data_IF_638984855354
#
_entry.id   IF_638984855354
#
_cell.length_a   1.000
_cell.length_b   1.000
_cell.length_c   1.000
_cell.angle_alpha   90.00
_cell.angle_beta   90.00
_cell.angle_gamma   90.00
#
_symmetry.space_group_name_H-M   'P 1'
#
loop_
_entity.id
_entity.type
_entity.pdbx_description
1 polymer ?
#
# COMPACT_ATOMS: atom_id res chain seq x y z
N UNK A 1 55.31 -20.95 1.28
CA UNK A 1 53.94 -19.58 0.43
C UNK A 1 52.99 -20.07 -0.66
N UNK A 2 52.69 -21.55 -0.91
CA UNK A 2 51.59 -21.51 -1.89
C UNK A 2 50.30 -21.65 -1.22
N UNK A 3 49.98 -22.22 0.22
CA UNK A 3 49.50 -22.35 1.22
C UNK A 3 48.49 -21.35 1.50
N UNK A 4 49.28 -19.92 1.73
CA UNK A 4 48.26 -18.60 1.90
C UNK A 4 47.86 -18.07 0.85
N UNK A 5 48.18 -18.68 -0.33
CA UNK A 5 47.42 -17.86 -1.18
C UNK A 5 45.95 -18.81 -1.69
N UNK A 6 45.84 -19.56 -1.37
CA UNK A 6 44.41 -20.60 -1.31
C UNK A 6 43.23 -20.01 -0.22
N UNK A 7 44.05 -20.07 1.31
CA UNK A 7 43.66 -19.37 1.91
C UNK A 7 42.83 -17.98 2.13
N UNK A 8 43.66 -16.86 1.18
CA UNK A 8 43.02 -15.62 0.94
C UNK A 8 41.51 -16.16 -0.40
N UNK A 9 41.29 -16.63 -1.45
CA UNK A 9 41.02 -17.34 -1.66
C UNK A 9 39.37 -17.38 -1.17
N UNK A 10 39.49 -18.68 -0.65
CA UNK A 10 38.74 -19.29 0.50
C UNK A 10 37.74 -18.27 1.39
N UNK A 11 38.47 -17.07 1.87
CA UNK A 11 38.04 -16.39 2.94
C UNK A 11 36.77 -15.36 1.88
N UNK A 12 37.19 -14.98 0.66
CA UNK A 12 37.09 -14.09 -0.31
C UNK A 12 35.45 -14.64 -1.40
N UNK A 13 35.67 -16.10 -1.17
CA UNK A 13 34.23 -16.83 -1.76
C UNK A 13 33.39 -17.04 -0.20
N UNK A 14 34.03 -17.04 1.05
CA UNK A 14 32.82 -17.24 1.58
C UNK A 14 32.12 -15.79 2.05
N UNK A 15 32.89 -14.73 1.41
CA UNK A 15 32.12 -13.30 1.81
C UNK A 15 31.20 -13.02 1.11
N UNK A 16 31.37 -13.66 -0.07
CA UNK A 16 30.23 -13.19 -1.57
C UNK A 16 28.73 -13.96 -0.92
N UNK A 17 28.79 -14.93 -0.02
CA UNK A 17 27.74 -15.59 -0.17
C UNK A 17 26.78 -14.94 1.00
N UNK A 18 26.92 -14.03 1.20
CA UNK A 18 26.08 -12.98 2.36
C UNK A 18 25.39 -11.82 2.04
N UNK A 19 24.37 -11.71 0.94
CA UNK A 19 23.68 -10.95 0.27
C UNK A 19 22.52 -11.93 -0.63
N UNK A 20 21.58 -12.58 -0.20
CA UNK A 20 20.34 -12.68 -0.44
C UNK A 20 19.84 -13.02 0.75
N UNK A 21 19.36 -12.27 1.73
CA UNK A 21 18.39 -11.92 2.24
C UNK A 21 17.25 -11.28 2.04
N UNK A 22 16.69 -11.51 0.60
CA UNK A 22 15.25 -10.93 0.82
C UNK A 22 14.15 -11.06 1.45
N UNK A 23 14.23 -9.78 2.78
CA UNK A 23 13.20 -10.17 3.48
C UNK A 23 11.75 -9.86 2.58
N UNK A 24 11.44 -11.12 1.82
CA UNK A 24 9.81 -10.47 1.24
C UNK A 24 9.17 -10.72 2.05
N UNK A 25 8.36 -9.61 2.67
CA UNK A 25 7.43 -9.51 3.62
C UNK A 25 6.55 -10.80 2.83
N UNK A 26 5.47 -11.72 3.70
CA UNK A 26 4.83 -12.49 3.76
C UNK A 26 3.84 -12.01 2.98
N UNK A 27 2.88 -12.83 2.04
CA UNK A 27 1.56 -12.28 1.36
C UNK A 27 0.49 -11.70 2.52
N UNK A 28 -0.26 -11.24 2.36
CA UNK A 28 -0.86 -11.02 3.15
C UNK A 28 -2.44 -11.65 2.84
N UNK A 29 -2.71 -12.81 3.58
CA UNK A 29 -4.03 -13.44 2.89
C UNK A 29 -5.09 -12.82 3.03
N UNK A 30 -6.51 -13.92 2.23
CA UNK A 30 -7.36 -13.14 2.51
C UNK A 30 -8.17 -12.43 1.47
N UNK A 31 -9.61 -11.90 1.68
CA UNK A 31 -10.52 -11.31 0.41
C UNK A 31 -10.45 -10.05 1.01
N UNK A 32 -10.29 -8.75 -0.08
CA UNK A 32 -9.51 -7.49 0.30
C UNK A 32 -10.31 -6.94 0.83
N UNK A 33 -11.91 -7.40 1.06
CA UNK A 33 -13.55 -7.01 1.95
C UNK A 33 -12.65 -7.16 3.40
N UNK A 34 -12.46 -8.02 3.93
CA UNK A 34 -11.98 -9.10 4.86
C UNK A 34 -10.75 -7.93 5.53
N UNK A 35 -9.77 -7.97 5.18
CA UNK A 35 -8.70 -6.50 5.16
C UNK A 35 -9.04 -5.78 4.85
N UNK A 36 -9.65 -4.62 4.46
CA UNK A 36 -10.28 -3.71 4.51
C UNK A 36 -10.73 -3.41 5.69
N UNK A 37 -11.98 -4.12 6.47
CA UNK A 37 -12.69 -3.94 7.97
C UNK A 37 -11.73 -4.72 9.05
N UNK A 38 -10.60 -5.01 8.35
CA UNK A 38 -9.52 -4.84 9.95
C UNK A 38 -8.56 -4.01 9.94
N UNK A 39 -8.64 -3.29 9.06
CA UNK A 39 -8.22 -1.75 8.92
C UNK A 39 -8.93 -0.62 9.64
N UNK A 40 -10.04 -0.95 9.66
CA UNK A 40 -10.93 0.17 10.84
C UNK A 40 -11.51 -0.30 12.13
N UNK A 41 -10.89 -1.71 12.35
CA UNK A 41 -10.92 -2.63 13.58
C UNK A 41 -10.56 -1.65 15.57
N UNK A 42 -9.83 -0.28 14.76
CA UNK A 42 -9.35 0.23 15.69
C UNK A 42 -9.95 1.95 15.63
N UNK A 43 -10.68 2.36 14.68
CA UNK A 43 -11.49 3.18 14.39
C UNK A 43 -12.73 3.09 14.86
N UNK A 44 -13.45 3.68 16.23
CA UNK A 44 -14.84 3.48 16.73
C UNK A 44 -15.39 4.23 15.77
N UNK A 45 -17.02 3.30 15.44
CA UNK A 45 -17.80 3.93 14.81
C UNK A 45 -18.27 4.69 14.00
N UNK A 46 -18.22 5.92 15.45
CA UNK A 46 -19.13 7.50 15.80
C UNK A 46 -17.38 8.01 14.91
N UNK A 47 -16.14 7.68 15.07
CA UNK A 47 -15.01 8.28 14.31
C UNK A 47 -14.86 7.97 12.82
N UNK A 48 -15.84 6.89 12.11
CA UNK A 48 -15.44 6.73 11.01
C UNK A 48 -16.25 7.67 10.15
N UNK A 49 -15.56 8.07 9.03
CA UNK A 49 -16.71 9.12 8.27
C UNK A 49 -18.44 8.96 7.84
N UNK A 50 -19.16 9.46 7.84
CA UNK A 50 -20.34 9.26 7.22
C UNK A 50 -20.90 8.68 6.12
N UNK A 51 -21.36 8.09 5.69
CA UNK A 51 -21.45 6.77 4.55
C UNK A 51 -20.60 6.67 4.22
N UNK A 52 -19.64 5.81 4.93
CA UNK A 52 -18.22 5.22 4.11
C UNK A 52 -18.83 4.02 3.56
N UNK A 53 -18.37 3.56 2.37
CA UNK A 53 -18.70 2.14 1.50
C UNK A 53 -17.62 1.94 0.78
N UNK A 54 -17.99 0.55 0.52
CA UNK A 54 -16.96 -0.35 0.15
C UNK A 54 -17.17 -0.47 -1.72
N UNK A 55 -16.51 -0.01 -2.45
CA UNK A 55 -16.49 0.04 -4.00
C UNK A 55 -15.42 -1.02 -4.69
N UNK A 56 -15.86 -1.78 -5.08
CA UNK A 56 -15.32 -2.74 -5.92
C UNK A 56 -14.87 -1.46 -7.04
N UNK A 57 -13.13 -2.34 -7.81
CA UNK A 57 -12.44 -1.12 -8.37
C UNK A 57 -12.27 -2.07 -9.85
N UNK A 58 -12.19 -1.56 -11.03
CA UNK A 58 -12.14 -2.46 -11.68
C UNK A 58 -11.29 -1.59 -13.03
N UNK A 59 -10.83 -2.17 -14.23
CA UNK A 59 -9.58 -1.28 -15.24
C UNK A 59 -10.44 -0.30 -15.76
N UNK A 60 -11.38 0.41 -15.66
CA UNK A 60 -12.65 1.38 -16.38
C UNK A 60 -12.28 2.43 -15.07
N UNK A 61 -12.44 2.41 -13.75
CA UNK A 61 -12.58 3.36 -12.96
C UNK A 61 -10.81 3.25 -11.89
N UNK A 62 -10.28 2.36 -12.01
CA UNK A 62 -8.54 2.05 -11.35
C UNK A 62 -7.93 3.65 -11.26
N UNK A 63 -7.97 4.41 -12.26
CA UNK A 63 -7.24 5.32 -12.52
C UNK A 63 -7.75 6.34 -11.61
N UNK A 64 -8.85 6.30 -11.34
CA UNK A 64 -9.50 7.52 -10.69
C UNK A 64 -9.22 7.79 -9.09
N UNK A 65 -9.11 6.39 -8.64
CA UNK A 65 -8.35 5.87 -7.11
C UNK A 65 -6.88 6.15 -6.91
N UNK A 66 -6.45 5.48 -7.57
CA UNK A 66 -4.67 5.61 -7.52
C UNK A 66 -4.08 6.29 -8.68
N UNK A 67 -4.41 7.08 -9.19
CA UNK A 67 -3.71 7.73 -10.39
C UNK A 67 -2.91 7.17 -11.34
N UNK A 68 -3.55 5.73 -11.72
CA UNK A 68 -2.31 5.17 -12.90
C UNK A 68 -3.29 3.84 -13.35
N UNK A 69 -3.63 4.06 -14.47
CA UNK A 69 -4.51 3.27 -15.17
C UNK A 69 -3.14 1.64 -15.61
N UNK A 70 -1.89 1.86 -15.73
CA UNK A 70 -0.96 0.79 -16.11
C UNK A 70 -0.71 -0.14 -14.82
N UNK A 71 -1.64 -1.17 -14.15
CA UNK A 71 -1.08 -2.06 -13.19
C UNK A 71 -2.02 -2.73 -13.61
N UNK A 72 -0.78 -4.13 -13.51
CA UNK A 72 -0.82 -5.42 -13.33
C UNK A 72 -1.73 -6.13 -11.79
N UNK A 73 -3.40 -6.08 -11.88
CA UNK A 73 -3.31 -6.63 -10.17
C UNK A 73 -4.60 -7.88 -10.46
N UNK A 74 -4.75 -8.50 -9.55
CA UNK A 74 -5.81 -9.76 -9.18
C UNK A 74 -6.82 -9.09 -8.63
N UNK A 75 -7.41 -8.22 -7.76
CA UNK A 75 -8.53 -7.84 -7.31
C UNK A 75 -7.84 -6.20 -6.54
N UNK A 76 -8.95 -5.38 -6.65
CA UNK A 76 -8.55 -4.29 -5.83
C UNK A 76 -10.07 -3.98 -5.83
N UNK A 77 -9.91 -2.93 -4.06
CA UNK A 77 -11.31 -2.39 -3.22
C UNK A 77 -10.91 -1.29 -2.79
N UNK A 78 -11.84 0.06 -3.29
CA UNK A 78 -11.80 1.44 -2.22
C UNK A 78 -12.75 1.49 -1.50
N UNK A 79 -12.56 2.02 -0.31
CA UNK A 79 -13.35 2.30 0.73
C UNK A 79 -13.47 3.73 1.13
N UNK A 80 -13.93 4.22 0.47
CA UNK A 80 -14.62 5.74 0.72
C UNK A 80 -15.90 6.66 1.22
N UNK A 81 -16.15 7.50 1.66
CA UNK A 81 -17.18 8.63 2.02
C UNK A 81 -17.42 9.08 1.23
N UNK A 82 -18.76 8.57 0.91
CA UNK A 82 -19.61 9.15 -0.37
C UNK A 82 -20.39 10.67 -0.24
N UNK A 83 -19.89 11.27 0.82
CA UNK A 83 -19.59 12.84 1.40
C UNK A 83 -19.00 13.51 0.34
N UNK A 84 -18.96 14.64 -0.23
CA UNK A 84 -18.16 14.98 -1.21
C UNK A 84 -17.28 15.99 -0.27
N UNK A 85 -18.02 15.99 0.93
CA UNK A 85 -17.23 17.20 1.72
C UNK A 85 -16.69 16.78 3.41
N UNK A 86 -16.24 15.22 2.57
CA UNK A 86 -14.83 14.34 3.77
C UNK A 86 -14.42 14.15 2.28
N UNK A 87 -12.86 14.39 2.58
CA UNK A 87 -11.66 13.61 1.96
C UNK A 87 -11.14 12.22 3.04
N UNK A 88 -11.64 10.92 2.05
CA UNK A 88 -11.36 10.16 3.21
C UNK A 88 -11.53 9.12 1.67
N UNK A 89 -10.20 8.43 1.53
CA UNK A 89 -10.38 6.88 0.41
C UNK A 89 -9.17 6.05 1.19
N UNK A 90 -9.29 5.05 1.12
CA UNK A 90 -8.74 3.89 1.32
C UNK A 90 -8.61 2.99 0.01
N UNK A 91 -7.44 2.96 -0.51
CA UNK A 91 -7.56 1.86 -1.59
C UNK A 91 -6.93 0.68 -0.82
N UNK A 92 -7.00 -0.93 -1.80
CA UNK A 92 -6.38 -2.24 -1.30
C UNK A 92 -6.34 -2.05 -2.88
N UNK A 93 -4.66 -2.90 -3.42
CA UNK A 93 -4.87 -3.50 -4.50
C UNK A 93 -3.64 -4.62 -4.38
N UNK A 94 -4.06 -5.45 -4.54
CA UNK A 94 -3.45 -6.92 -4.98
C UNK A 94 -2.70 -6.92 -6.05
N UNK A 95 -1.44 -6.90 -6.54
CA UNK A 95 -0.57 -6.89 -7.60
C UNK A 95 -0.36 -7.99 -7.89
N UNK A 96 -0.28 -8.61 -9.27
CA UNK A 96 0.12 -9.84 -9.98
C UNK A 96 1.48 -10.07 -10.14
N UNK A 97 2.69 -8.95 -9.93
CA UNK A 97 3.79 -9.00 -9.51
C UNK A 97 4.34 -8.38 -8.68
N UNK A 98 4.69 -9.00 -7.31
CA UNK A 98 5.23 -8.44 -6.20
C UNK A 98 6.71 -7.93 -6.70
N UNK A 99 7.37 -8.14 -7.69
CA UNK A 99 8.61 -7.23 -7.81
C UNK A 99 8.32 -6.15 -8.50
N UNK A 100 7.41 -5.69 -9.11
CA UNK A 100 6.68 -4.14 -9.23
C UNK A 100 6.21 -3.51 -8.24
N UNK A 101 5.81 -4.35 -7.10
CA UNK A 101 5.20 -3.24 -5.75
C UNK A 101 6.25 -1.83 -5.93
N UNK A 102 7.41 -1.45 -5.91
CA UNK A 102 7.93 -0.72 -5.79
C UNK A 102 8.21 0.97 -6.63
N UNK A 103 7.77 0.01 -8.03
CA UNK A 103 7.54 1.06 -9.11
C UNK A 103 6.29 1.89 -8.95
N UNK A 104 5.24 0.61 -8.68
CA UNK A 104 3.81 1.27 -8.25
C UNK A 104 3.12 2.25 -7.22
N UNK A 105 4.30 2.15 -6.32
CA UNK A 105 4.13 2.74 -4.94
C UNK A 105 4.45 4.19 -5.22
N UNK A 106 5.83 4.37 -5.86
CA UNK A 106 6.44 5.33 -6.93
C UNK A 106 5.29 6.28 -7.34
N UNK A 107 4.96 5.73 -8.41
CA UNK A 107 4.05 6.25 -9.64
C UNK A 107 2.69 6.66 -9.35
N UNK A 108 1.74 5.43 -8.40
CA UNK A 108 0.44 6.17 -7.82
C UNK A 108 0.95 7.50 -6.46
N UNK A 109 2.50 7.37 -5.75
CA UNK A 109 2.64 8.80 -4.97
C UNK A 109 2.47 10.11 -5.70
N UNK A 110 3.06 9.72 -7.02
CA UNK A 110 2.78 11.41 -7.37
C UNK A 110 2.21 11.46 -8.59
N UNK A 111 1.14 10.22 -9.11
CA UNK A 111 -0.05 10.62 -9.90
C UNK A 111 -1.37 10.45 -9.02
N UNK A 112 -1.47 10.01 -8.27
CA UNK A 112 -2.80 10.08 -7.16
C UNK A 112 -3.33 11.38 -7.14
N UNK A 113 -4.09 11.75 -7.04
CA UNK A 113 -5.11 13.18 -6.31
C UNK A 113 -5.47 12.83 -5.41
N UNK A 114 -4.83 13.71 -4.32
CA UNK A 114 -4.94 13.72 -3.15
C UNK A 114 -6.51 14.97 -2.89
N UNK A 115 -6.93 15.60 -3.70
CA UNK A 115 -7.79 16.73 -3.90
C UNK A 115 -8.92 16.59 -4.86
N UNK A 116 -9.36 15.66 -5.21
CA UNK A 116 -10.51 14.55 -6.26
C UNK A 116 -11.34 15.03 -5.22
N UNK A 117 -12.22 15.38 -4.18
CA UNK A 117 -13.05 15.68 -3.69
C UNK A 117 -13.72 17.28 -4.11
N UNK A 118 -14.84 17.62 -3.57
CA UNK A 118 -15.47 18.97 -4.65
C UNK A 118 -14.55 20.23 -3.20
N UNK A 119 -14.43 20.30 -2.27
CA UNK A 119 -14.11 21.40 -1.29
C UNK A 119 -13.33 20.82 -0.35
N UNK A 120 -13.14 20.24 -0.21
CA UNK A 120 -11.79 19.30 1.01
C UNK A 120 -10.86 18.46 -0.25
N UNK A 121 -9.43 18.28 0.42
CA UNK A 121 -8.40 17.14 -0.02
C UNK A 121 -7.38 17.04 1.21
N UNK A 122 -6.28 16.35 0.91
CA UNK A 122 -5.30 16.12 1.68
C UNK A 122 -4.01 16.93 0.95
N UNK A 123 -3.09 17.37 1.55
CA UNK A 123 -1.66 17.83 1.10
C UNK A 123 -0.85 16.58 0.75
N UNK A 124 -0.11 16.62 -0.41
CA UNK A 124 0.52 15.57 -1.15
C UNK A 124 1.54 14.74 -0.50
N UNK A 125 2.33 15.47 0.80
CA UNK A 125 2.85 15.01 1.58
C UNK A 125 2.07 14.13 3.38
N UNK A 126 0.82 14.54 3.14
CA UNK A 126 0.32 13.31 3.80
C UNK A 126 -0.43 12.00 3.51
N UNK A 127 -0.50 11.68 1.93
CA UNK A 127 -0.81 10.64 1.49
C UNK A 127 0.33 9.78 2.09
N UNK A 128 -0.21 8.50 2.31
CA UNK A 128 0.52 7.23 2.20
C UNK A 128 0.61 6.31 1.30
N UNK A 129 1.40 5.63 0.95
CA UNK A 129 1.57 4.52 0.14
C UNK A 129 2.22 3.32 0.58
N UNK A 130 1.97 2.29 0.93
CA UNK A 130 2.80 1.73 1.49
C UNK A 130 2.28 0.36 1.02
N UNK A 131 3.04 -0.56 1.67
CA UNK A 131 2.95 -2.20 0.59
C UNK A 131 3.27 -3.34 1.69
N UNK A 132 2.88 -4.69 1.77
CA UNK A 132 3.35 -5.35 2.27
C UNK A 132 3.00 -7.02 1.85
N UNK A 133 4.20 -7.55 0.98
CA UNK A 133 4.27 -8.25 0.04
C UNK A 133 3.37 -7.86 -1.69
N UNK A 134 2.35 -8.26 -2.43
CA UNK A 134 2.14 -8.25 -2.99
C UNK A 134 0.60 -6.95 -3.04
N UNK A 135 0.49 -6.91 -1.87
CA UNK A 135 -0.48 -6.37 -1.23
C UNK A 135 -0.01 -4.23 -1.30
N UNK A 136 -0.66 -3.61 -2.39
CA UNK A 136 -0.27 -2.06 -2.11
C UNK A 136 -1.80 -1.38 -1.16
N UNK A 137 -1.42 -0.45 -0.43
CA UNK A 137 -2.33 0.45 0.35
C UNK A 137 -1.73 1.69 -0.03
N UNK A 138 -3.37 2.46 -0.20
CA UNK A 138 -3.07 3.98 -0.60
C UNK A 138 -4.38 4.97 0.48
N UNK A 139 -3.70 5.89 1.45
CA UNK A 139 -4.82 5.97 2.33
C UNK A 139 -5.03 7.77 1.84
N UNK A 140 -5.88 8.11 1.86
CA UNK A 140 -6.05 9.62 1.54
C UNK A 140 -6.91 9.63 2.38
N UNK A 141 -6.59 10.51 3.41
CA UNK A 141 -7.60 10.53 4.64
C UNK A 141 -7.11 11.99 5.12
N UNK A 142 -8.17 12.73 5.50
CA UNK A 142 -7.91 14.14 6.18
C UNK A 142 -7.75 13.77 7.46
N UNK A 143 -8.77 12.93 8.28
CA UNK A 143 -8.60 12.88 9.61
C UNK A 143 -7.28 12.21 9.95
N UNK A 144 -6.37 13.05 10.82
CA UNK A 144 -5.10 12.80 11.15
C UNK A 144 -5.18 11.52 11.51
N UNK A 145 -5.80 11.46 12.61
CA UNK A 145 -5.56 10.32 13.90
C UNK A 145 -6.07 8.64 13.12
N UNK A 146 -7.13 9.07 11.94
CA UNK A 146 -7.54 7.85 11.73
C UNK A 146 -6.54 7.51 10.18
N UNK A 147 -6.05 8.15 10.01
CA UNK A 147 -5.09 7.99 8.65
C UNK A 147 -3.87 7.25 9.31
N UNK A 148 -3.39 7.41 10.71
CA UNK A 148 -2.42 6.44 10.98
C UNK A 148 -3.02 5.38 11.47
N UNK A 149 -3.91 5.81 12.08
CA UNK A 149 -4.44 4.36 12.46
C UNK A 149 -4.86 3.34 11.58
N UNK A 150 -5.04 3.57 10.34
CA UNK A 150 -5.22 2.98 9.34
C UNK A 150 -3.72 2.50 8.71
N UNK A 151 -2.59 3.11 8.89
CA UNK A 151 -1.39 2.86 8.44
C UNK A 151 -0.83 1.97 9.62
N UNK A 152 -0.71 2.27 10.60
CA UNK A 152 -0.58 1.16 11.92
C UNK A 152 -1.41 -0.25 11.81
N UNK A 153 -2.28 -0.32 10.99
CA UNK A 153 -3.46 -1.52 10.98
C UNK A 153 -2.60 -2.43 9.72
N UNK A 154 -3.26 -1.40 8.72
CA UNK A 154 -1.86 -2.17 7.73
C UNK A 154 -0.64 -3.06 7.71
N UNK A 155 0.47 -2.11 8.89
CA UNK A 155 1.61 -2.47 8.71
C UNK A 155 1.44 -3.62 10.17
N UNK A 156 0.28 -3.94 10.65
CA UNK A 156 0.32 -5.12 11.55
C UNK A 156 -0.54 -6.32 11.13
N UNK A 157 -1.02 -6.34 10.00
CA UNK A 157 -1.55 -7.05 9.04
C UNK A 157 -0.57 -8.78 8.87
#
# INVERSE_FOLDING_TARGET
>A
MRKIKYLGLCVVLLLTMFVVTGCGSKNVEGKLEDIMDRLYVDIAEDNRPGLLTNIPIDDENIESFIGIKDIEYTEAIASESMMGAIAHSVVLVRVKDASKVEEYKADILEKVDPRKWICVGVERDEVIVESKGDLIVVIIVQDKDNRQKLADAFNNL
#
